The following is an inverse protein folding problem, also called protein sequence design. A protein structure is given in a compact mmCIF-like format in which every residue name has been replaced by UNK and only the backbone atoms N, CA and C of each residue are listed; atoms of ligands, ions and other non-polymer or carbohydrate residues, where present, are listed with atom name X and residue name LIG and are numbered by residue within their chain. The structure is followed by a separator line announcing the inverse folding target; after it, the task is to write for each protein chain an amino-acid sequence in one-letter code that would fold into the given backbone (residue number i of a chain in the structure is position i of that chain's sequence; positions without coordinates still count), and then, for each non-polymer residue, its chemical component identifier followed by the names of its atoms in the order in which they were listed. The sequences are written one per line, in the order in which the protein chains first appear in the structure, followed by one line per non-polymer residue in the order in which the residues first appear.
data_IF_397794982120
#
_entry.id   IF_397794982120
#
_cell.length_a   1.000
_cell.length_b   1.000
_cell.length_c   1.000
_cell.angle_alpha   90.00
_cell.angle_beta   90.00
_cell.angle_gamma   90.00
#
_symmetry.space_group_name_H-M   'P 1'
#
loop_
_entity.id
_entity.type
_entity.pdbx_description
1 polymer ?
#
# COMPACT_ATOMS: atom_id res chain seq x y z
N UNK A 1 -9.67 9.04 -20.41
CA UNK A 1 -8.27 9.99 -20.86
C UNK A 1 -7.59 10.10 -19.30
N UNK A 2 -6.40 10.56 -19.33
CA UNK A 2 -6.03 10.96 -18.08
C UNK A 2 -6.64 11.68 -17.49
N UNK A 3 -6.84 12.14 -15.90
CA UNK A 3 -7.04 12.94 -15.40
C UNK A 3 -7.00 14.27 -16.12
N UNK A 4 -8.08 15.26 -16.36
CA UNK A 4 -8.46 15.85 -17.15
C UNK A 4 -6.83 17.51 -16.66
N UNK A 5 -6.25 17.67 -17.33
CA UNK A 5 -4.64 17.98 -16.68
C UNK A 5 -3.78 17.20 -15.45
N UNK A 6 -3.86 16.33 -15.29
CA UNK A 6 -2.54 15.49 -14.34
C UNK A 6 -1.51 15.76 -15.59
N UNK A 7 0.17 15.53 -15.12
CA UNK A 7 0.42 15.28 -13.76
C UNK A 7 0.05 17.78 -13.46
N UNK A 8 -0.67 17.62 -12.31
CA UNK A 8 -0.88 19.09 -12.00
C UNK A 8 1.35 19.36 -11.28
N UNK A 9 2.02 19.57 -11.87
CA UNK A 9 2.97 20.11 -11.60
C UNK A 9 3.61 20.89 -10.37
N UNK A 10 2.79 22.05 -10.34
CA UNK A 10 2.56 23.01 -9.36
C UNK A 10 2.17 22.16 -7.74
N UNK A 11 1.46 21.17 -8.30
CA UNK A 11 1.27 20.05 -6.84
C UNK A 11 2.59 19.40 -6.23
N UNK A 12 3.36 19.24 -6.99
CA UNK A 12 4.12 18.60 -6.86
C UNK A 12 5.49 19.09 -6.27
N UNK A 13 6.64 18.77 -5.43
CA UNK A 13 7.69 19.26 -5.51
C UNK A 13 8.75 19.15 -6.55
N UNK A 14 8.95 20.64 -6.80
CA UNK A 14 10.11 20.64 -8.13
C UNK A 14 11.59 19.88 -8.18
N UNK A 15 12.17 19.78 -6.69
CA UNK A 15 13.32 19.30 -6.64
C UNK A 15 12.85 17.34 -7.01
N UNK A 16 11.40 17.24 -6.30
CA UNK A 16 11.29 16.07 -6.56
C UNK A 16 10.99 15.10 -7.88
N UNK A 17 10.32 16.18 -8.93
CA UNK A 17 10.83 15.77 -10.06
C UNK A 17 11.95 15.99 -11.29
N UNK A 18 12.48 16.89 -10.64
CA UNK A 18 13.95 16.75 -10.99
C UNK A 18 14.18 15.62 -10.93
N UNK A 19 14.39 15.44 -9.13
CA UNK A 19 14.98 13.89 -8.76
C UNK A 19 14.50 12.59 -9.52
N UNK A 20 13.46 12.69 -9.76
CA UNK A 20 12.51 11.53 -10.77
C UNK A 20 13.27 11.69 -12.07
N UNK A 21 13.18 12.87 -12.75
CA UNK A 21 14.24 13.34 -14.19
C UNK A 21 15.21 12.31 -13.63
N UNK A 22 16.17 12.57 -13.00
CA UNK A 22 17.22 12.31 -12.89
C UNK A 22 17.82 10.65 -12.97
N UNK A 23 16.86 9.75 -11.91
CA UNK A 23 16.97 8.82 -11.25
C UNK A 23 16.21 7.75 -12.35
N UNK A 24 15.19 8.34 -13.32
CA UNK A 24 14.37 7.63 -14.66
C UNK A 24 14.85 7.66 -15.32
N UNK A 25 16.82 6.76 -15.98
CA UNK A 25 17.07 7.23 -17.27
C UNK A 25 16.15 6.25 -18.63
N UNK A 26 15.38 5.10 -18.19
CA UNK A 26 14.70 4.43 -18.89
C UNK A 26 13.18 4.36 -19.46
N UNK A 27 12.59 5.60 -18.59
CA UNK A 27 10.96 6.31 -18.64
C UNK A 27 11.16 7.48 -18.84
N UNK A 28 9.95 8.17 -19.56
CA UNK A 28 9.95 9.52 -19.41
C UNK A 28 9.13 10.17 -18.36
N UNK A 29 9.72 10.94 -17.49
CA UNK A 29 9.19 11.28 -16.20
C UNK A 29 7.81 11.75 -15.97
N UNK A 30 7.39 12.60 -17.51
CA UNK A 30 5.75 13.28 -17.18
C UNK A 30 4.66 11.90 -17.34
N UNK A 31 5.24 10.70 -18.21
CA UNK A 31 4.43 9.55 -18.25
C UNK A 31 4.74 8.87 -17.11
N UNK A 32 5.69 8.65 -15.91
CA UNK A 32 5.63 8.30 -14.46
C UNK A 32 5.06 8.90 -13.46
N UNK A 33 4.46 10.55 -13.84
CA UNK A 33 3.85 11.59 -13.05
C UNK A 33 2.62 11.37 -13.34
N UNK A 34 1.98 11.66 -14.73
CA UNK A 34 0.60 10.70 -15.24
C UNK A 34 0.24 9.16 -14.35
N UNK A 35 1.44 8.93 -14.46
CA UNK A 35 0.83 7.24 -14.23
C UNK A 35 0.54 7.60 -12.56
N UNK A 36 1.48 8.06 -11.96
CA UNK A 36 1.12 8.04 -10.56
C UNK A 36 -0.20 8.78 -10.33
N UNK A 37 -0.01 9.73 -10.29
CA UNK A 37 -1.71 10.42 -10.59
C UNK A 37 -3.25 9.62 -11.18
N UNK A 38 -2.84 8.67 -11.46
CA UNK A 38 -3.64 7.65 -12.02
C UNK A 38 -3.91 6.65 -11.19
N UNK A 39 -5.38 6.38 -10.63
CA UNK A 39 -5.81 5.31 -10.21
C UNK A 39 -5.17 3.83 -11.01
N UNK A 40 -4.55 2.26 -9.96
CA UNK A 40 -4.48 1.50 -10.86
C UNK A 40 -5.18 0.42 -11.50
N UNK A 41 -6.06 0.04 -13.04
CA UNK A 41 -6.90 -0.28 -13.41
C UNK A 41 -7.32 -1.61 -13.11
N UNK A 42 -6.50 -2.25 -11.94
CA UNK A 42 -6.95 -3.51 -10.95
C UNK A 42 -7.21 -3.23 -9.69
N UNK A 43 -8.67 -3.87 -9.16
CA UNK A 43 -8.69 -4.07 -7.87
C UNK A 43 -8.30 -5.30 -7.46
N UNK A 44 -7.39 -5.98 -6.38
CA UNK A 44 -6.90 -6.61 -6.17
C UNK A 44 -7.34 -7.32 -4.79
N UNK A 45 -7.62 -8.17 -4.35
CA UNK A 45 -8.04 -9.34 -3.71
C UNK A 45 -7.38 -9.94 -2.73
N UNK A 46 -6.54 -9.91 -1.36
CA UNK A 46 -5.73 -11.09 -1.15
C UNK A 46 -7.12 -11.81 0.17
N UNK A 47 -7.48 -13.55 -0.60
CA UNK A 47 -8.09 -14.05 -0.16
C UNK A 47 -7.57 -15.01 0.81
N UNK A 48 -8.18 -15.17 2.44
CA UNK A 48 -7.65 -15.86 3.48
C UNK A 48 -8.16 -17.29 3.20
N UNK A 49 -7.45 -17.84 2.76
CA UNK A 49 -6.77 -19.38 2.70
C UNK A 49 -7.39 -20.35 3.74
N UNK A 50 -7.00 -19.80 5.25
CA UNK A 50 -7.35 -20.72 6.41
C UNK A 50 -8.66 -20.63 6.42
N UNK A 51 -9.46 -19.55 6.10
CA UNK A 51 -11.20 -18.99 6.61
C UNK A 51 -12.16 -19.58 5.55
N UNK A 52 -11.59 -19.29 4.38
CA UNK A 52 -12.32 -19.45 3.28
C UNK A 52 -11.83 -19.82 2.05
N UNK A 53 -12.62 -20.23 0.74
CA UNK A 53 -11.86 -20.28 -0.32
C UNK A 53 -11.91 -19.41 -1.32
N UNK A 54 -11.02 -19.38 -2.80
CA UNK A 54 -10.98 -18.11 -3.58
C UNK A 54 -12.53 -18.34 -4.42
N UNK A 55 -13.21 -19.25 -4.46
CA UNK A 55 -14.34 -19.47 -5.03
C UNK A 55 -15.69 -18.68 -4.24
N UNK A 56 -15.80 -19.10 -2.95
CA UNK A 56 -16.68 -18.26 -2.35
C UNK A 56 -16.55 -16.50 -2.02
N UNK A 57 -14.91 -16.14 -2.04
CA UNK A 57 -14.91 -14.69 -2.52
C UNK A 57 -15.12 -14.51 -3.58
N UNK A 58 -14.84 -14.76 -4.59
CA UNK A 58 -14.93 -14.59 -5.93
C UNK A 58 -16.80 -14.27 -6.18
N UNK A 59 -17.45 -16.04 -5.88
CA UNK A 59 -19.06 -15.52 -5.93
C UNK A 59 -19.95 -14.68 -5.02
N UNK A 60 -19.00 -14.41 -3.97
CA UNK A 60 -19.67 -12.96 -3.62
C UNK A 60 -19.43 -11.76 -4.07
N UNK A 61 -18.17 -11.29 -4.84
CA UNK A 61 -17.75 -10.37 -5.31
C UNK A 61 -18.92 -10.60 -6.81
N UNK A 62 -18.79 -11.90 -7.34
CA UNK A 62 -19.88 -11.34 -8.31
C UNK A 62 -21.22 -11.35 -8.24
N UNK A 63 -21.85 -11.90 -7.03
CA UNK A 63 -22.97 -11.18 -6.73
C UNK A 63 -23.21 -9.89 -6.59
N UNK A 64 -22.25 -9.44 -6.36
CA UNK A 64 -22.40 -7.59 -5.82
C UNK A 64 -21.91 -7.21 -6.97
N UNK A 65 -21.14 -7.41 -8.19
CA UNK A 65 -20.70 -6.88 -9.42
C UNK A 65 -21.87 -7.18 -10.38
N UNK A 66 -22.70 -8.03 -10.10
CA UNK A 66 -23.65 -8.19 -11.00
C UNK A 66 -23.16 -8.57 -12.69
N UNK A 67 -21.87 -9.16 -12.86
CA UNK A 67 -21.37 -9.22 -14.02
C UNK A 67 -20.84 -7.92 -14.85
N UNK A 68 -20.88 -6.52 -13.99
CA UNK A 68 -20.74 -5.50 -14.86
C UNK A 68 -18.99 -5.32 -14.92
N UNK A 69 -18.05 -5.98 -14.28
CA UNK A 69 -16.68 -5.76 -14.55
C UNK A 69 -16.20 -7.29 -14.69
N UNK A 70 -15.12 -7.28 -15.65
CA UNK A 70 -14.39 -8.88 -15.80
C UNK A 70 -13.59 -8.86 -14.37
N UNK A 71 -13.78 -9.77 -14.10
CA UNK A 71 -12.74 -10.47 -13.28
C UNK A 71 -12.26 -11.38 -13.03
N UNK A 72 -10.86 -12.01 -12.60
CA UNK A 72 -10.70 -13.44 -12.60
C UNK A 72 -9.30 -13.86 -11.22
N UNK A 73 -9.73 -15.20 -11.49
CA UNK A 73 -8.66 -15.91 -10.37
C UNK A 73 -7.34 -15.78 -10.48
N UNK A 74 -6.24 -15.07 -9.92
CA UNK A 74 -5.14 -15.25 -9.86
C UNK A 74 -3.87 -15.78 -8.85
N UNK A 75 -3.57 -17.37 -9.30
CA UNK A 75 -3.51 -18.23 -7.96
C UNK A 75 -4.01 -18.56 -7.14
N UNK A 76 -3.86 -19.45 -6.40
CA UNK A 76 -4.65 -19.84 -5.45
C UNK A 76 -5.60 -18.47 -4.16
N UNK A 77 -4.92 -17.46 -4.31
CA UNK A 77 -5.19 -16.32 -2.94
C UNK A 77 -5.39 -14.98 -3.71
N UNK A 78 -5.07 -15.02 -5.02
CA UNK A 78 -5.92 -13.62 -5.37
C UNK A 78 -6.77 -13.66 -6.30
N UNK A 79 -7.87 -12.78 -6.15
CA UNK A 79 -8.88 -12.16 -6.81
C UNK A 79 -8.13 -10.85 -7.60
N UNK A 80 -8.52 -10.65 -8.97
CA UNK A 80 -8.40 -9.14 -9.57
C UNK A 80 -9.89 -9.30 -9.90
N UNK A 81 -9.89 -7.64 -9.91
CA UNK A 81 -11.02 -6.98 -11.02
C UNK A 81 -10.61 -6.06 -11.33
N UNK A 82 -10.67 -5.77 -13.13
CA UNK A 82 -10.32 -5.32 -13.61
C UNK A 82 -11.21 -3.75 -13.81
N UNK A 83 -11.13 -2.66 -13.87
CA UNK A 83 -11.95 -1.59 -14.20
C UNK A 83 -12.21 -1.22 -15.25
N UNK A 84 -13.33 -0.76 -15.50
CA UNK A 84 -13.83 -0.04 -16.32
C UNK A 84 -13.41 0.60 -17.21
N UNK A 85 -13.43 0.50 -18.74
CA UNK A 85 -12.83 1.92 -19.27
C UNK A 85 -13.75 2.93 -18.97
N UNK A 86 -13.08 4.76 -18.96
CA UNK A 86 -14.59 5.18 -18.50
C UNK A 86 -13.99 6.35 -19.97
N UNK A 87 -14.90 6.19 -20.78
CA UNK A 87 -14.88 6.58 -22.41
C UNK A 87 -15.55 7.92 -22.31
N UNK A 88 -16.44 8.24 -21.50
CA UNK A 88 -16.92 9.30 -21.47
C UNK A 88 -17.04 10.13 -20.51
N UNK A 89 -16.84 11.35 -20.87
CA UNK A 89 -16.88 12.27 -19.26
C UNK A 89 -18.43 12.30 -18.36
N UNK A 90 -18.19 12.05 -17.21
CA UNK A 90 -19.25 12.14 -16.61
C UNK A 90 -19.83 13.00 -16.63
N UNK A 91 -21.41 12.80 -16.51
CA UNK A 91 -22.18 13.98 -16.39
C UNK A 91 -22.28 14.73 -15.12
N UNK A 92 -21.92 15.94 -14.87
CA UNK A 92 -21.74 16.51 -13.61
C UNK A 92 -22.91 17.26 -12.64
N UNK A 93 -23.31 17.67 -12.01
CA UNK A 93 -24.54 17.27 -10.64
C UNK A 93 -23.91 18.95 -10.48
N UNK A 94 -25.23 19.99 -10.62
CA UNK A 94 -24.90 21.20 -10.07
C UNK A 94 -24.52 21.34 -8.16
N UNK A 95 -24.83 20.28 -7.49
CA UNK A 95 -24.23 20.45 -6.26
C UNK A 95 -23.11 19.75 -6.22
N UNK A 96 -22.45 20.45 -5.37
CA UNK A 96 -20.76 19.70 -5.41
C UNK A 96 -20.70 19.75 -3.12
N UNK A 97 -19.60 18.30 -3.65
CA UNK A 97 -19.06 17.66 -2.64
C UNK A 97 -17.91 18.14 -2.63
N UNK A 98 -16.88 18.64 -1.09
CA UNK A 98 -15.68 18.85 -1.19
C UNK A 98 -14.88 18.47 -0.35
N UNK A 99 -14.06 17.31 -1.00
CA UNK A 99 -13.00 16.72 -0.19
C UNK A 99 -11.73 16.68 -0.24
N UNK A 100 -10.85 16.12 0.45
CA UNK A 100 -9.10 16.48 0.72
C UNK A 100 -8.87 14.98 -0.61
N UNK A 101 -6.97 14.97 -1.11
CA UNK A 101 -6.66 14.52 -1.84
C UNK A 101 -6.75 12.79 -1.09
N UNK A 102 -6.64 13.08 0.39
CA UNK A 102 -6.44 11.25 0.29
C UNK A 102 -8.02 10.77 0.08
N UNK A 103 -8.74 11.63 0.67
CA UNK A 103 -10.31 11.39 0.56
C UNK A 103 -10.38 10.78 -0.82
N UNK A 104 -10.15 11.67 -1.46
CA UNK A 104 -10.25 11.41 -3.21
C UNK A 104 -9.40 10.22 -3.54
N UNK A 105 -8.46 10.25 -3.20
CA UNK A 105 -7.56 8.83 -3.74
C UNK A 105 -8.32 7.35 -3.29
N UNK A 106 -8.89 7.51 -2.38
CA UNK A 106 -9.79 6.22 -1.83
C UNK A 106 -11.20 6.24 -2.14
N UNK A 107 -11.48 7.49 -2.89
CA UNK A 107 -12.88 7.32 -3.41
C UNK A 107 -12.53 6.61 -4.80
N UNK A 108 -11.43 7.22 -5.53
CA UNK A 108 -10.93 6.25 -7.01
C UNK A 108 -10.78 4.91 -6.87
N UNK A 109 -10.04 4.41 -5.69
CA UNK A 109 -10.32 3.24 -5.59
C UNK A 109 -10.96 2.68 -4.80
N UNK A 110 -12.41 2.86 -4.95
CA UNK A 110 -13.61 2.03 -4.57
C UNK A 110 -14.48 2.61 -3.29
N UNK A 111 -13.80 3.59 -2.69
CA UNK A 111 -14.45 3.74 -1.26
C UNK A 111 -15.66 5.07 -1.25
N UNK A 112 -16.52 4.40 -0.45
CA UNK A 112 -17.81 5.57 0.00
C UNK A 112 -17.29 7.02 0.35
N UNK A 113 -17.87 7.83 0.76
CA UNK A 113 -17.02 9.42 1.50
C UNK A 113 -18.35 9.35 2.81
N UNK A 114 -17.12 8.79 4.38
CA UNK A 114 -18.07 8.92 5.45
C UNK A 114 -17.98 10.64 5.66
N UNK A 115 -18.60 11.14 6.96
CA UNK A 115 -18.83 12.23 7.24
C UNK A 115 -17.71 12.98 7.83
N UNK A 116 -16.29 12.01 8.45
CA UNK A 116 -14.82 12.96 8.59
C UNK A 116 -14.13 13.38 6.99
N UNK A 117 -14.95 12.79 6.33
CA UNK A 117 -13.94 13.29 4.92
C UNK A 117 -14.56 14.37 3.92
N UNK A 118 -15.67 15.04 4.67
CA UNK A 118 -16.27 15.87 4.04
C UNK A 118 -16.14 17.07 4.20
N UNK A 119 -14.95 18.17 3.35
CA UNK A 119 -14.62 19.31 3.89
C UNK A 119 -15.66 20.75 3.83
N UNK A 120 -16.61 20.36 2.31
CA UNK A 120 -17.48 21.13 1.98
C UNK A 120 -18.64 20.57 1.15
N UNK A 121 -19.66 21.37 1.20
CA UNK A 121 -20.81 21.17 0.20
C UNK A 121 -21.72 22.63 0.12
N UNK A 122 -22.41 22.17 -1.06
CA UNK A 122 -23.33 23.47 -1.58
C UNK A 122 -24.63 22.49 -0.98
N UNK A 123 -25.73 23.64 -0.27
CA UNK A 123 -26.98 23.27 0.05
C UNK A 123 -28.00 22.09 -0.81
N UNK A 124 -27.62 20.42 0.12
CA UNK A 124 -27.75 19.84 -0.01
C UNK A 124 -28.56 18.64 0.36
N UNK A 125 -29.87 17.84 0.37
CA UNK A 125 -30.59 17.29 1.20
C UNK A 125 -30.47 15.73 0.74
N UNK A 126 -30.58 14.62 1.71
CA UNK A 126 -30.50 13.33 1.62
C UNK A 126 -31.13 12.56 0.55
N UNK A 127 -30.43 11.83 -0.35
CA UNK A 127 -31.34 11.46 -1.78
C UNK A 127 -30.48 12.49 -2.74
N UNK A 128 -30.22 13.99 -2.55
CA UNK A 128 -29.82 14.56 -3.67
C UNK A 128 -28.42 13.97 -4.27
N UNK A 129 -28.45 14.08 -5.88
CA UNK A 129 -27.05 13.79 -6.45
C UNK A 129 -25.85 14.34 -6.13
N UNK A 130 -24.87 14.38 -6.26
CA UNK A 130 -23.80 15.36 -6.00
C UNK A 130 -22.52 14.70 -7.14
N UNK A 131 -21.98 15.93 -7.40
CA UNK A 131 -20.66 15.64 -7.81
C UNK A 131 -19.54 16.19 -6.91
N UNK A 132 -18.80 15.57 -6.67
CA UNK A 132 -17.76 15.50 -5.58
C UNK A 132 -15.95 15.62 -6.58
N UNK A 133 -15.20 16.18 -5.76
CA UNK A 133 -14.49 17.22 -5.93
C UNK A 133 -12.86 17.01 -5.01
N UNK A 134 -12.26 16.96 -5.37
CA UNK A 134 -10.91 17.19 -4.72
C UNK A 134 -10.24 18.48 -4.57
N UNK A 135 -9.47 18.72 -3.56
CA UNK A 135 -9.39 20.00 -3.29
C UNK A 135 -7.53 19.66 -2.92
N UNK A 136 -6.96 20.44 -4.51
CA UNK A 136 -5.94 19.88 -4.66
C UNK A 136 -4.65 20.80 -4.09
N UNK A 137 -4.80 21.98 -3.34
CA UNK A 137 -4.56 23.50 -2.90
C UNK A 137 -5.06 23.35 -1.03
N UNK A 138 -5.21 22.71 -0.77
CA UNK A 138 -6.00 22.54 0.20
C UNK A 138 -6.23 24.00 0.75
N UNK A 139 -7.15 24.34 0.47
CA UNK A 139 -7.55 25.51 0.77
C UNK A 139 -9.41 25.93 0.88
N UNK A 140 -9.94 24.24 1.03
CA UNK A 140 -11.13 24.90 1.39
C UNK A 140 -11.43 24.30 3.39
N UNK A 141 -12.03 25.25 3.45
CA UNK A 141 -12.45 25.28 4.55
C UNK A 141 -13.22 24.06 5.51
N UNK A 142 -13.26 23.49 6.20
CA UNK A 142 -14.21 22.90 6.93
C UNK A 142 -15.84 23.25 6.87
N UNK A 143 -16.76 22.91 6.61
CA UNK A 143 -17.94 23.69 6.69
C UNK A 143 -18.61 24.83 5.11
N UNK A 144 -17.92 25.10 4.37
CA UNK A 144 -17.84 25.33 3.50
C UNK A 144 -19.08 25.35 2.74
N UNK A 145 -20.07 26.37 2.55
CA UNK A 145 -21.40 26.06 1.54
C UNK A 145 -21.26 26.68 0.46
N UNK A 146 -20.79 27.27 -0.04
CA UNK A 146 -20.58 28.21 -1.39
C UNK A 146 -19.88 27.13 -2.45
N UNK A 147 -20.11 27.43 -3.62
CA UNK A 147 -19.29 26.62 -4.67
C UNK A 147 -18.27 26.73 -4.27
N UNK A 148 -16.89 25.94 -4.43
CA UNK A 148 -15.32 25.77 -4.39
C UNK A 148 -15.03 26.36 -5.47
N UNK A 149 -13.84 27.37 -5.20
CA UNK A 149 -13.51 27.67 -6.66
C UNK A 149 -11.92 28.21 -6.52
N UNK A 150 -11.47 27.90 -5.74
CA UNK A 150 -9.90 27.41 -5.90
C UNK A 150 -9.64 26.35 -6.62
N UNK A 151 -7.97 25.68 -6.72
CA UNK A 151 -7.95 24.73 -7.87
C UNK A 151 -8.44 23.21 -7.18
N UNK A 152 -8.99 22.48 -7.99
CA UNK A 152 -10.02 21.57 -7.33
C UNK A 152 -10.22 20.37 -8.94
N UNK A 153 -10.60 19.30 -8.38
CA UNK A 153 -10.63 18.00 -9.30
C UNK A 153 -11.92 16.89 -9.20
N UNK A 154 -12.97 17.02 -10.54
CA UNK A 154 -13.90 16.02 -10.12
C UNK A 154 -13.10 15.03 -10.26
N UNK A 155 -13.71 13.97 -9.47
CA UNK A 155 -13.77 12.56 -9.29
C UNK A 155 -14.33 11.75 -9.26
N UNK A 156 -15.90 11.82 -8.76
CA UNK A 156 -16.90 10.76 -8.67
C UNK A 156 -18.31 11.68 -8.86
N UNK A 157 -19.54 10.62 -8.83
CA UNK A 157 -20.69 11.24 -8.66
C UNK A 157 -21.60 10.11 -7.64
N UNK A 158 -22.44 10.97 -6.96
CA UNK A 158 -22.64 10.33 -5.48
C UNK A 158 -23.98 10.63 -5.36
N UNK A 159 -24.22 10.00 -4.35
CA UNK A 159 -25.51 10.74 -3.63
C UNK A 159 -25.66 10.77 -1.93
N UNK A 160 -26.29 11.74 -1.82
CA UNK A 160 -26.23 12.21 -0.11
C UNK A 160 -26.89 11.44 0.88
N UNK A 161 -26.11 10.53 1.89
CA UNK A 161 -27.00 9.96 2.49
C UNK A 161 -26.67 10.38 3.90
N UNK A 162 -26.41 12.14 4.50
CA UNK A 162 -26.43 12.28 5.59
C UNK A 162 -26.63 13.90 5.37
N UNK A 163 -27.60 14.19 6.09
CA UNK A 163 -27.86 15.49 6.12
C UNK A 163 -26.56 16.38 6.81
N UNK A 164 -26.99 17.79 6.14
CA UNK A 164 -25.21 18.51 6.06
C UNK A 164 -25.06 18.31 8.20
N UNK A 165 -26.04 18.90 9.00
CA UNK A 165 -25.90 19.16 10.50
C UNK A 165 -25.41 17.56 11.06
N UNK A 166 -25.42 16.43 10.36
CA UNK A 166 -25.00 15.23 10.70
C UNK A 166 -23.77 15.40 10.70
N UNK A 167 -23.55 15.66 8.93
CA UNK A 167 -21.92 15.59 8.78
C UNK A 167 -20.56 16.70 9.65
N UNK A 168 -21.31 17.91 9.46
CA UNK A 168 -20.43 18.72 10.36
C UNK A 168 -20.70 19.15 11.81
N UNK A 169 -21.07 18.04 12.58
CA UNK A 169 -21.15 17.76 14.01
C UNK A 169 -19.81 17.98 14.68
N UNK A 170 -20.15 17.73 15.37
CA UNK A 170 -18.80 17.73 17.12
C UNK A 170 -17.61 16.78 16.51
N UNK A 171 -18.91 15.66 16.43
CA UNK A 171 -18.37 14.36 16.56
C UNK A 171 -18.75 13.32 15.02
N UNK A 172 -17.86 13.62 13.71
CA UNK A 172 -18.66 13.18 12.46
C UNK A 172 -18.56 11.82 12.49
N UNK A 173 -19.57 11.20 11.47
CA UNK A 173 -19.40 9.48 11.85
C UNK A 173 -20.39 9.25 10.99
N UNK A 174 -20.26 8.12 10.02
CA UNK A 174 -20.98 7.46 9.21
C UNK A 174 -20.43 8.02 7.73
N UNK A 175 -21.70 7.01 6.63
CA UNK A 175 -21.75 7.00 5.46
C UNK A 175 -22.09 8.65 5.19
N UNK A 176 -21.88 9.33 4.64
CA UNK A 176 -22.01 10.30 4.38
C UNK A 176 -22.22 10.93 2.97
N UNK A 177 -21.92 10.06 1.82
CA UNK A 177 -22.06 10.33 0.62
C UNK A 177 -21.50 8.96 -0.03
N UNK A 178 -22.62 8.11 -0.52
CA UNK A 178 -22.77 6.83 -0.98
C UNK A 178 -22.11 6.84 -2.54
N UNK A 179 -20.80 7.09 -3.30
CA UNK A 179 -20.36 6.47 -4.79
C UNK A 179 -21.21 5.83 -5.20
N UNK A 180 -21.45 6.68 -6.79
CA UNK A 180 -21.99 5.97 -7.48
C UNK A 180 -21.30 4.99 -8.80
N UNK A 181 -20.38 6.12 -9.24
CA UNK A 181 -19.33 6.09 -10.16
C UNK A 181 -18.33 6.81 -10.35
N UNK A 182 -16.85 6.25 -10.42
CA UNK A 182 -16.06 7.15 -10.45
C UNK A 182 -15.27 7.47 -12.00
N UNK A 183 -14.30 8.25 -11.98
CA UNK A 183 -13.82 8.67 -12.98
C UNK A 183 -12.78 7.77 -13.34
N UNK A 184 -12.03 7.02 -12.04
CA UNK A 184 -11.35 5.38 -12.68
C UNK A 184 -11.67 4.27 -13.03
N UNK A 185 -13.10 4.60 -12.98
CA UNK A 185 -13.88 2.93 -13.28
C UNK A 185 -13.85 2.13 -12.32
N UNK A 186 -13.16 2.22 -11.36
CA UNK A 186 -13.08 1.59 -10.09
C UNK A 186 -14.30 0.96 -9.79
N UNK A 187 -14.66 -0.40 -9.64
CA UNK A 187 -16.05 -0.71 -9.28
C UNK A 187 -15.66 -0.26 -7.61
N UNK A 188 -17.72 -0.39 -7.33
CA UNK A 188 -17.99 -0.07 -5.58
C UNK A 188 -18.15 -0.69 -4.90
N UNK A 189 -17.42 -1.61 -4.02
CA UNK A 189 -18.01 -2.09 -3.28
C UNK A 189 -18.23 -2.16 -1.72
N UNK A 190 -19.32 -2.60 -1.07
CA UNK A 190 -19.70 -2.02 -0.18
C UNK A 190 -18.75 -2.72 0.97
N UNK A 191 -18.32 -1.71 2.19
CA UNK A 191 -17.39 -2.13 2.96
C UNK A 191 -17.48 -3.64 4.08
N UNK A 192 -18.90 -4.08 3.84
CA UNK A 192 -19.13 -5.28 5.04
C UNK A 192 -19.73 -6.34 3.70
N UNK A 193 -19.40 -6.07 2.54
CA UNK A 193 -20.15 -7.26 1.60
C UNK A 193 -19.52 -8.90 1.93
N UNK A 194 -18.37 -9.10 2.57
CA UNK A 194 -17.57 -10.09 2.65
C UNK A 194 -17.83 -10.46 4.06
N UNK A 195 -17.66 -11.57 4.68
CA UNK A 195 -17.57 -11.81 6.14
C UNK A 195 -15.87 -11.09 6.74
N UNK A 196 -16.23 -10.88 7.77
CA UNK A 196 -15.03 -10.02 8.42
C UNK A 196 -13.56 -11.69 8.19
N UNK A 197 -12.82 -10.77 7.60
CA UNK A 197 -10.75 -11.90 7.59
C UNK A 197 -11.21 -12.98 6.61
N UNK A 198 -12.33 -12.47 5.47
CA UNK A 198 -12.27 -13.62 4.28
C UNK A 198 -11.46 -13.16 3.39
N UNK A 199 -11.56 -11.95 2.69
CA UNK A 199 -10.31 -11.74 2.38
C UNK A 199 -9.98 -9.83 2.45
N UNK A 200 -9.05 -9.66 1.88
CA UNK A 200 -8.32 -7.99 2.37
C UNK A 200 -8.31 -7.40 0.98
N UNK A 201 -9.03 -6.08 0.61
CA UNK A 201 -7.61 -5.13 -0.64
C UNK A 201 -6.66 -4.70 -0.42
N UNK A 202 -5.52 -5.70 -0.99
CA UNK A 202 -4.44 -5.61 -1.00
C UNK A 202 -3.48 -5.50 -2.41
N UNK A 203 -2.80 -4.40 -2.21
CA UNK A 203 -1.64 -4.43 -3.98
C UNK A 203 -1.12 -5.40 -4.01
N UNK A 204 -1.09 -5.82 -5.37
CA UNK A 204 -0.63 -6.89 -6.23
C UNK A 204 0.75 -7.15 -5.71
N UNK A 205 1.76 -5.87 -5.31
CA UNK A 205 2.87 -6.39 -4.80
C UNK A 205 3.10 -6.10 -3.81
N UNK A 206 2.15 -5.90 -2.56
CA UNK A 206 2.31 -6.24 -1.19
C UNK A 206 2.08 -7.91 -1.09
N UNK A 207 1.28 -8.45 -1.65
CA UNK A 207 0.93 -9.70 -1.80
C UNK A 207 2.35 -10.42 -2.61
N UNK A 208 2.85 -10.22 -3.75
CA UNK A 208 4.07 -10.77 -3.99
C UNK A 208 5.65 -10.73 -2.68
N UNK A 209 5.46 -9.82 -2.53
CA UNK A 209 6.08 -9.54 -1.18
C UNK A 209 6.43 -10.91 -0.58
N UNK A 210 5.51 -11.07 0.31
CA UNK A 210 5.07 -12.31 1.11
C UNK A 210 5.29 -13.30 0.35
N UNK A 211 4.97 -13.77 -0.43
CA UNK A 211 5.21 -15.23 -1.45
C UNK A 211 7.04 -14.90 -1.84
N UNK A 212 7.42 -13.88 -2.13
CA UNK A 212 9.04 -14.15 -2.30
C UNK A 212 9.66 -14.32 -0.69
N UNK A 213 8.88 -14.06 -0.06
CA UNK A 213 9.57 -14.36 1.54
C UNK A 213 8.96 -15.99 1.68
N UNK A 214 8.21 -16.65 0.97
CA UNK A 214 8.03 -18.15 1.45
C UNK A 214 7.79 -18.50 2.50
N UNK A 215 7.66 -18.18 3.81
CA UNK A 215 7.51 -18.97 4.94
C UNK A 215 6.85 -20.17 4.87
N UNK A 216 7.11 -20.94 5.66
CA UNK A 216 6.87 -22.69 6.05
C UNK A 216 6.53 -22.59 7.18
N UNK A 217 5.38 -23.65 7.09
CA UNK A 217 4.90 -24.22 8.60
C UNK A 217 6.71 -24.54 9.37
N UNK A 218 6.19 -24.46 10.72
CA UNK A 218 7.04 -24.41 11.99
C UNK A 218 8.65 -23.51 11.57
N UNK A 219 8.29 -22.73 10.62
CA UNK A 219 9.48 -21.78 10.53
C UNK A 219 9.58 -20.68 12.61
N UNK A 220 10.42 -20.22 12.42
CA UNK A 220 10.50 -18.76 13.25
C UNK A 220 10.29 -17.46 12.19
N UNK A 221 9.68 -16.62 11.92
CA UNK A 221 9.37 -15.66 11.03
C UNK A 221 9.31 -14.25 11.89
N UNK A 222 9.75 -13.43 11.41
CA UNK A 222 10.28 -11.93 12.34
C UNK A 222 9.02 -10.86 10.76
N UNK A 223 8.35 -10.13 10.87
CA UNK A 223 7.50 -9.10 10.40
C UNK A 223 8.40 -7.73 11.35
N UNK A 224 9.25 -6.82 10.58
CA UNK A 224 9.96 -6.17 11.19
C UNK A 224 9.41 -4.65 11.36
N UNK A 225 8.05 -4.41 10.71
CA UNK A 225 7.29 -2.91 10.43
C UNK A 225 6.10 -3.49 9.85
N UNK A 226 5.28 -4.08 11.05
CA UNK A 226 3.96 -5.01 10.83
C UNK A 226 2.66 -4.58 10.77
N UNK A 227 2.54 -3.10 11.03
CA UNK A 227 0.91 -2.71 10.87
C UNK A 227 1.02 -1.77 9.47
N UNK A 228 -0.54 -2.29 9.08
CA UNK A 228 -1.53 -2.37 9.97
C UNK A 228 -1.82 -4.09 10.02
N UNK A 229 -0.82 -5.16 9.34
CA UNK A 229 -0.60 -6.31 9.73
C UNK A 229 -0.97 -7.11 8.13
N UNK A 230 -1.70 -6.82 7.11
CA UNK A 230 -1.85 -7.00 6.16
C UNK A 230 -0.60 -8.25 5.81
N UNK A 231 0.57 -7.96 5.74
CA UNK A 231 1.22 -9.00 4.94
C UNK A 231 1.78 -10.04 6.34
N UNK A 232 1.54 -9.74 7.50
CA UNK A 232 1.93 -10.81 8.76
C UNK A 232 0.48 -11.30 8.79
N UNK A 233 -0.62 -10.86 8.47
CA UNK A 233 -1.60 -11.86 8.21
C UNK A 233 -1.57 -13.10 7.19
N UNK A 234 -0.84 -12.59 5.72
CA UNK A 234 -0.51 -13.20 4.79
C UNK A 234 0.23 -14.04 5.24
N UNK A 235 1.35 -13.99 5.89
CA UNK A 235 2.88 -15.19 6.29
C UNK A 235 2.13 -16.02 6.92
N UNK A 236 1.25 -15.39 8.37
CA UNK A 236 0.36 -16.67 9.41
C UNK A 236 -0.20 -17.87 7.96
N UNK A 237 -0.99 -17.12 7.31
CA UNK A 237 -2.21 -18.00 6.39
C UNK A 237 -1.15 -19.36 5.68
N UNK A 238 0.25 -18.66 5.13
CA UNK A 238 0.98 -19.42 4.29
C UNK A 238 1.70 -20.20 5.13
N UNK A 239 2.35 -20.10 6.30
CA UNK A 239 2.35 -20.64 7.85
C UNK A 239 1.87 -22.08 8.51
N UNK A 240 0.29 -21.69 7.92
CA UNK A 240 -0.79 -22.28 8.25
C UNK A 240 -0.92 -22.66 9.72
N UNK A 241 -0.52 -21.04 10.14
CA UNK A 241 -0.81 -20.99 11.90
C UNK A 241 0.44 -21.97 12.56
N UNK A 242 1.09 -22.01 12.04
CA UNK A 242 2.04 -23.35 12.53
C UNK A 242 3.46 -22.88 12.43
N UNK A 243 4.01 -23.01 13.99
CA UNK A 243 5.56 -22.13 14.08
C UNK A 243 5.82 -20.86 14.83
N UNK A 244 6.42 -19.96 14.36
CA UNK A 244 6.54 -18.75 15.43
C UNK A 244 6.37 -17.19 14.80
N UNK A 245 5.31 -16.73 14.68
CA UNK A 245 5.45 -15.17 14.00
C UNK A 245 5.15 -14.34 15.02
N UNK A 246 6.88 -13.32 14.51
CA UNK A 246 6.64 -11.97 15.72
C UNK A 246 6.16 -11.66 14.73
N UNK A 247 5.67 -9.99 14.99
CA UNK A 247 5.28 -9.05 14.73
C UNK A 247 5.31 -7.47 15.29
N UNK A 248 6.25 -6.58 14.65
CA UNK A 248 6.78 -5.95 15.35
C UNK A 248 6.26 -4.15 14.74
N UNK A 249 5.85 -2.94 15.40
CA UNK A 249 5.66 -1.74 15.36
C UNK A 249 5.57 -0.98 16.38
N UNK A 250 7.16 0.19 16.29
CA UNK A 250 6.74 1.14 17.21
C UNK A 250 5.79 2.13 18.06
N UNK A 251 4.34 2.24 16.93
CA UNK A 251 3.29 3.19 17.27
C UNK A 251 2.08 2.22 18.07
N UNK A 252 1.83 2.77 19.33
CA UNK A 252 0.58 2.00 20.02
C UNK A 252 -0.60 2.15 19.34
N UNK A 253 -0.71 3.05 18.11
CA UNK A 253 -2.39 2.79 17.87
C UNK A 253 -2.02 2.07 16.66
N UNK A 254 -0.97 1.94 16.07
CA UNK A 254 -0.29 0.89 14.76
C UNK A 254 -0.79 -0.64 15.49
N UNK A 255 -0.01 -0.88 16.46
CA UNK A 255 -0.11 -2.07 16.99
C UNK A 255 -0.96 -2.70 17.55
N UNK A 256 -2.18 -2.13 18.21
CA UNK A 256 -3.70 -2.33 18.50
C UNK A 256 -4.20 -2.62 17.12
N UNK A 257 -4.21 -1.88 15.57
CA UNK A 257 -4.77 -1.84 14.59
C UNK A 257 -3.97 -2.89 14.06
N UNK A 258 -2.83 -4.04 14.14
CA UNK A 258 -2.44 -5.13 13.63
C UNK A 258 -3.07 -5.72 14.67
N UNK A 259 -2.76 -6.16 16.02
CA UNK A 259 -3.72 -7.18 16.35
C UNK A 259 -5.50 -7.32 16.43
N UNK A 260 -5.87 -6.04 15.99
CA UNK A 260 -7.04 -6.13 15.50
C UNK A 260 -7.51 -7.31 14.34
N UNK A 261 -6.11 -6.91 13.25
CA UNK A 261 -6.21 -7.13 11.98
C UNK A 261 -5.59 -8.64 11.85
N UNK A 262 -5.01 -9.33 12.58
CA UNK A 262 -4.66 -10.83 13.05
C UNK A 262 -5.94 -11.40 13.76
N UNK A 263 -6.67 -11.09 14.70
CA UNK A 263 -8.03 -11.44 15.18
C UNK A 263 -8.79 -11.38 13.73
N UNK A 264 -9.02 -10.37 13.13
CA UNK A 264 -10.48 -10.39 12.05
C UNK A 264 -9.58 -11.12 11.29
N UNK A 265 -8.34 -11.79 10.56
CA UNK A 265 -8.55 -13.20 9.93
C UNK A 265 -7.71 -14.04 11.03
N UNK A 266 -7.47 -14.63 11.68
CA UNK A 266 -7.58 -15.47 12.67
C UNK A 266 -5.90 -15.97 12.76
N UNK A 267 -5.45 -15.10 12.52
CA UNK A 267 -4.08 -15.10 12.67
C UNK A 267 -3.06 -14.73 13.64
N UNK A 268 -2.28 -16.13 14.13
CA UNK A 268 -1.58 -16.48 15.14
C UNK A 268 -0.37 -16.25 15.02
N UNK A 269 0.08 -14.54 15.90
CA UNK A 269 1.58 -14.34 15.78
C UNK A 269 1.38 -13.34 17.32
N UNK A 270 2.74 -13.61 17.57
CA UNK A 270 2.60 -12.23 18.77
C UNK A 270 3.43 -11.16 18.48
N UNK A 271 2.61 -10.02 19.09
CA UNK A 271 2.94 -8.83 18.57
C UNK A 271 3.02 -7.66 19.74
N UNK A 272 4.53 -7.19 19.19
CA UNK A 272 5.14 -6.23 20.07
C UNK A 272 4.89 -4.42 20.07
N UNK A 273 5.10 -3.80 20.56
CA UNK A 273 5.25 -2.34 20.61
C UNK A 273 6.51 -2.24 20.85
N UNK A 274 7.45 -2.55 19.76
CA UNK A 274 8.67 -2.09 19.70
C UNK A 274 9.70 -1.58 18.39
N UNK A 275 10.44 -0.48 18.71
CA UNK A 275 11.54 0.13 17.84
C UNK A 275 12.45 -0.75 17.27
N UNK A 276 12.03 -1.55 16.08
CA UNK A 276 12.85 -1.86 14.81
C UNK A 276 14.35 -1.88 15.03
N UNK A 277 14.88 -0.58 15.39
CA UNK A 277 16.21 -0.26 15.42
C UNK A 277 16.53 -0.92 16.39
N UNK A 278 16.25 -1.33 17.22
CA UNK A 278 16.75 -1.80 19.11
C UNK A 278 16.14 -3.00 19.57
N UNK A 279 16.72 -4.08 18.31
CA UNK A 279 16.14 -5.38 19.00
C UNK A 279 17.15 -6.19 18.57
N UNK A 280 18.20 -6.28 18.64
CA UNK A 280 19.05 -6.96 18.55
C UNK A 280 19.61 -6.87 20.14
N UNK A 281 19.37 -8.06 20.39
CA UNK A 281 20.23 -8.34 22.06
C UNK A 281 21.50 -8.75 21.96
N UNK A 282 22.37 -8.26 23.37
CA UNK A 282 24.06 -8.71 23.43
C UNK A 282 24.05 -9.86 23.73
N UNK A 283 22.82 -10.18 24.74
CA UNK A 283 23.18 -11.32 25.28
C UNK A 283 21.90 -12.80 24.78
N UNK A 284 22.19 -13.78 25.27
CA UNK A 284 21.32 -15.55 23.85
C UNK A 284 20.53 -15.81 25.22
N UNK A 285 20.28 -15.40 26.67
CA UNK A 285 19.69 -15.68 27.20
C UNK A 285 18.13 -15.36 27.51
N UNK A 286 17.26 -15.12 26.20
CA UNK A 286 16.17 -14.72 26.70
C UNK A 286 15.60 -15.95 25.48
N UNK A 287 14.09 -16.19 25.89
CA UNK A 287 13.33 -16.69 25.10
C UNK A 287 12.50 -15.76 24.00
N UNK A 288 12.38 -16.20 22.93
CA UNK A 288 12.28 -15.12 21.80
C UNK A 288 10.58 -15.12 21.89
N UNK A 289 9.62 -15.95 23.12
CA UNK A 289 8.55 -15.31 23.37
C UNK A 289 7.98 -14.38 23.94
N UNK A 290 9.27 -13.74 24.99
CA UNK A 290 8.81 -12.76 25.59
C UNK A 290 9.04 -10.95 25.16
N UNK A 291 9.54 -11.73 23.64
CA UNK A 291 9.85 -10.58 22.80
C UNK A 291 11.20 -9.85 23.08
N UNK A 292 10.85 -8.36 21.91
CA UNK A 292 12.71 -7.94 21.91
C UNK A 292 13.12 -7.14 22.95
N UNK A 293 14.56 -6.98 23.00
CA UNK A 293 15.40 -7.44 22.09
C UNK A 293 15.44 -9.07 22.15
N UNK A 294 15.81 -9.38 20.66
CA UNK A 294 16.11 -11.11 20.53
C UNK A 294 17.55 -11.31 20.34
N UNK A 295 17.89 -12.24 20.27
CA UNK A 295 19.71 -12.78 20.22
C UNK A 295 19.69 -12.84 18.97
N UNK A 296 21.08 -12.59 17.92
CA UNK A 296 21.57 -12.91 17.00
C UNK A 296 21.23 -14.17 16.53
N UNK A 297 20.70 -14.69 15.03
CA UNK A 297 20.63 -15.57 14.16
C UNK A 297 19.62 -16.49 14.82
N UNK A 298 18.18 -15.83 15.19
CA UNK A 298 17.23 -16.50 15.80
C UNK A 298 15.90 -16.79 14.59
N UNK A 299 15.92 -15.86 13.76
CA UNK A 299 14.46 -15.99 12.75
C UNK A 299 15.15 -16.89 11.51
N UNK A 300 14.65 -17.92 10.82
CA UNK A 300 14.90 -18.36 9.66
C UNK A 300 14.36 -17.66 8.66
N UNK A 301 13.20 -16.67 8.79
CA UNK A 301 12.45 -15.88 7.33
C UNK A 301 12.40 -14.29 8.56
N UNK A 302 12.41 -13.23 7.62
CA UNK A 302 12.76 -12.13 7.87
C UNK A 302 11.65 -11.13 6.77
N UNK A 303 10.69 -10.82 7.27
CA UNK A 303 10.23 -9.19 6.44
C UNK A 303 10.73 -8.05 6.93
N UNK A 304 11.16 -7.33 5.90
CA UNK A 304 11.53 -5.87 6.23
C UNK A 304 10.68 -5.04 5.19
N UNK A 305 9.52 -4.80 5.71
CA UNK A 305 8.59 -3.74 5.03
C UNK A 305 8.70 -2.40 5.58
N UNK A 306 9.58 -1.74 4.67
CA UNK A 306 10.90 -0.93 5.48
C UNK A 306 9.81 0.45 5.11
N UNK A 307 10.06 1.45 6.10
CA UNK A 307 8.79 2.69 6.25
C UNK A 307 10.29 3.58 5.11
N UNK A 308 8.90 4.13 4.23
CA UNK A 308 10.00 4.98 3.38
C UNK A 308 8.94 6.14 2.78
N UNK A 309 9.43 6.53 1.99
CA UNK A 309 8.82 8.03 1.33
C UNK A 309 7.39 7.89 0.90
N UNK A 310 7.22 6.59 0.30
CA UNK A 310 5.75 6.29 -0.21
C UNK A 310 5.32 7.14 -1.11
N UNK A 311 6.48 7.35 -2.29
CA UNK A 311 6.06 7.89 -3.25
C UNK A 311 5.67 7.15 -4.98
N UNK A 312 5.38 5.79 -4.34
CA UNK A 312 4.44 4.44 -5.26
C UNK A 312 3.17 4.78 -5.14
N UNK A 313 2.84 5.78 -3.98
CA UNK A 313 1.23 5.47 -3.95
C UNK A 313 0.57 5.71 -5.20
N UNK A 314 -1.14 5.43 -5.27
CA UNK A 314 -1.40 5.71 -6.39
C UNK A 314 -2.92 5.22 -6.32
N UNK A 315 -3.66 6.45 -6.74
CA UNK A 315 -3.39 7.81 -7.26
C UNK A 315 -3.05 8.54 -6.39
N UNK A 316 -2.02 9.65 -6.41
CA UNK A 316 -1.54 10.32 -5.90
C UNK A 316 -1.72 12.18 -6.67
N UNK A 317 -2.79 12.98 -6.00
CA UNK A 317 -2.70 14.07 -7.15
C UNK A 317 -1.84 15.55 -6.42
N UNK A 318 -1.29 15.32 -5.25
CA UNK A 318 -0.41 16.36 -5.05
C UNK A 318 0.75 15.57 -4.08
N UNK A 319 1.94 16.30 -3.65
CA UNK A 319 3.36 15.50 -2.98
C UNK A 319 4.03 16.63 -2.72
N UNK A 320 4.07 17.14 -1.26
CA UNK A 320 5.02 18.37 -0.89
C UNK A 320 6.00 17.46 0.11
N UNK A 321 6.50 16.55 -0.37
CA UNK A 321 7.96 15.62 0.63
C UNK A 321 8.79 16.65 -0.11
N UNK A 322 9.34 16.90 1.15
CA UNK A 322 10.68 17.60 1.06
C UNK A 322 12.09 16.38 0.72
N UNK A 323 13.18 16.89 -0.24
CA UNK A 323 14.46 16.22 -0.72
C UNK A 323 15.05 15.63 0.51
N UNK A 324 14.84 16.66 2.02
CA UNK A 324 15.39 16.08 3.06
C UNK A 324 14.66 14.98 3.77
N UNK A 325 13.13 15.11 3.94
CA UNK A 325 12.53 14.01 4.48
C UNK A 325 13.18 12.81 3.26
N UNK A 326 13.00 12.66 2.52
CA UNK A 326 13.43 11.65 1.47
C UNK A 326 14.87 11.08 1.44
N UNK A 327 15.83 11.90 1.46
CA UNK A 327 16.84 11.43 2.25
C UNK A 327 17.19 10.99 3.56
N UNK A 328 16.39 11.55 4.46
CA UNK A 328 15.65 10.97 6.10
C UNK A 328 15.74 9.36 6.25
N UNK A 329 15.01 8.90 4.99
CA UNK A 329 14.67 7.58 5.05
C UNK A 329 15.77 6.41 4.58
N UNK A 330 17.02 6.65 4.57
CA UNK A 330 18.47 5.69 3.82
C UNK A 330 19.02 5.39 5.43
N UNK A 331 19.23 6.28 6.17
CA UNK A 331 19.81 5.89 7.02
C UNK A 331 19.17 4.73 7.70
N UNK A 332 17.53 5.37 8.55
CA UNK A 332 16.70 4.20 8.74
C UNK A 332 16.54 3.29 7.98
N UNK A 333 16.37 3.07 7.02
CA UNK A 333 16.21 1.41 6.19
C UNK A 333 17.64 1.00 6.55
N UNK A 334 18.76 1.76 6.55
CA UNK A 334 20.21 0.87 6.72
C UNK A 334 20.10 0.31 7.98
N UNK A 335 19.72 1.11 9.12
CA UNK A 335 19.71 0.80 10.30
C UNK A 335 18.94 -0.72 10.97
N UNK A 336 17.46 -0.52 9.94
CA UNK A 336 16.49 -1.71 10.25
C UNK A 336 16.74 -3.20 9.25
N UNK A 337 18.08 -2.90 8.44
CA UNK A 337 18.41 -4.09 7.48
C UNK A 337 19.65 -4.24 7.81
N UNK A 338 20.43 -3.62 8.73
CA UNK A 338 21.80 -4.00 10.06
C UNK A 338 21.30 -5.11 11.08
N UNK A 339 19.51 -4.81 11.35
CA UNK A 339 19.59 -5.31 12.43
C UNK A 339 18.79 -6.96 12.13
N UNK A 340 18.27 -6.98 10.39
CA UNK A 340 17.41 -7.99 10.02
C UNK A 340 18.47 -8.69 9.78
N UNK A 341 19.43 -8.23 9.25
CA UNK A 341 20.59 -9.24 9.21
C UNK A 341 21.38 -9.90 10.73
N UNK A 342 21.30 -9.13 11.52
CA UNK A 342 22.33 -9.84 12.20
C UNK A 342 20.92 -11.16 13.16
N UNK A 343 19.64 -10.62 13.32
CA UNK A 343 18.96 -11.23 13.44
C UNK A 343 18.68 -12.61 12.65
N UNK A 344 19.05 -12.78 11.51
CA UNK A 344 18.65 -13.76 11.01
C UNK A 344 19.77 -15.26 10.74
N UNK A 345 19.05 -15.94 10.59
CA UNK A 345 20.10 -17.34 11.12
C UNK A 345 20.71 -17.55 9.53
N UNK A 346 22.03 -18.32 9.46
CA UNK A 346 22.70 -18.98 8.35
C UNK A 346 21.23 -19.73 7.43
N UNK A 347 21.55 -19.53 6.46
CA UNK A 347 20.64 -20.20 5.39
C UNK A 347 18.77 -19.46 5.25
N UNK A 348 19.04 -18.39 6.31
CA UNK A 348 17.65 -17.75 6.50
C UNK A 348 17.74 -16.76 5.32
N UNK A 349 15.99 -16.43 5.19
CA UNK A 349 15.40 -15.82 4.20
C UNK A 349 15.55 -14.24 4.65
N UNK A 350 15.79 -12.98 3.99
CA UNK A 350 15.42 -11.63 4.25
C UNK A 350 14.78 -11.30 2.85
N UNK A 351 13.75 -10.60 2.83
CA UNK A 351 12.92 -10.02 1.70
C UNK A 351 12.83 -8.29 2.91
N UNK A 352 13.35 -7.79 1.87
CA UNK A 352 13.45 -6.06 1.59
C UNK A 352 12.05 -5.67 0.43
N UNK A 353 11.46 -4.63 1.12
CA UNK A 353 10.25 -4.07 0.21
C UNK A 353 10.02 -2.77 0.91
N UNK A 354 9.58 -2.02 -0.14
CA UNK A 354 9.28 -0.47 -0.14
C UNK A 354 7.90 -0.26 -1.07
N UNK A 355 7.32 0.90 -0.90
CA UNK A 355 5.81 1.65 -1.87
C UNK A 355 6.68 2.81 -2.04
N UNK A 356 7.99 2.63 -2.27
CA UNK A 356 8.42 4.04 -3.13
C UNK A 356 9.42 3.53 -4.08
N UNK A 357 9.53 4.93 -5.64
CA UNK A 357 10.32 4.34 -6.82
C UNK A 357 11.46 4.98 -6.58
N UNK A 358 12.29 5.53 -5.58
CA UNK A 358 13.65 6.27 -5.86
C UNK A 358 14.56 4.87 -5.79
N UNK A 359 15.58 5.42 -6.37
CA UNK A 359 16.45 4.57 -6.18
C UNK A 359 17.35 4.50 -5.54
N UNK A 360 17.37 5.32 -4.32
CA UNK A 360 18.23 5.50 -3.44
C UNK A 360 17.56 4.39 -1.92
N UNK A 361 16.44 4.56 -1.90
CA UNK A 361 15.82 3.52 -1.18
C UNK A 361 16.22 2.08 -1.55
N UNK A 362 15.54 1.98 -2.80
CA UNK A 362 15.59 0.68 -3.28
C UNK A 362 17.31 -0.17 -3.85
N UNK A 363 17.29 -0.14 -5.04
CA UNK A 363 18.61 -0.15 -5.83
C UNK A 363 19.88 0.06 -4.87
N UNK A 364 19.85 1.41 -4.61
CA UNK A 364 20.94 1.85 -3.81
C UNK A 364 20.74 1.05 -2.48
N UNK A 365 20.10 0.53 -1.94
CA UNK A 365 20.22 0.48 -0.30
C UNK A 365 20.40 -1.10 -0.80
N UNK A 366 19.98 -2.35 -1.84
CA UNK A 366 20.95 -3.64 -2.22
C UNK A 366 22.21 -3.67 -2.50
N UNK A 367 22.45 -2.57 -3.21
CA UNK A 367 23.89 -2.25 -3.78
C UNK A 367 24.97 -1.93 -2.43
N UNK A 368 24.42 -1.16 -1.74
CA UNK A 368 25.11 -1.07 0.10
C UNK A 368 25.10 -2.77 0.43
N UNK A 369 23.87 -2.84 0.55
CA UNK A 369 23.65 -4.25 1.49
C UNK A 369 25.22 -5.40 1.14
N UNK A 370 24.75 -6.02 -0.35
CA UNK A 370 26.07 -6.38 -1.14
C UNK A 370 26.92 -6.21 -0.83
N UNK A 371 27.44 -4.66 -0.90
CA UNK A 371 29.03 -4.79 -0.26
C UNK A 371 29.29 -4.65 1.22
N UNK A 372 28.00 -4.13 1.96
CA UNK A 372 28.29 -4.35 3.81
C UNK A 372 27.81 -5.79 4.31
N UNK A 373 27.47 -6.61 3.18
CA UNK A 373 27.32 -7.87 4.51
C UNK A 373 27.71 -8.48 2.93
N UNK A 374 29.10 -9.54 3.71
CA UNK A 374 29.68 -10.75 2.91
C UNK A 374 29.04 -11.58 3.03
N UNK A 375 28.10 -12.47 4.22
CA UNK A 375 27.43 -13.27 4.11
C UNK A 375 25.84 -13.28 3.63
N UNK A 376 25.93 -12.30 2.89
CA UNK A 376 24.32 -12.08 1.88
C UNK A 376 24.63 -12.72 0.56
N UNK A 377 23.53 -13.06 -0.20
CA UNK A 377 23.66 -13.16 -1.60
C UNK A 377 22.53 -12.64 -1.51
N UNK A 378 22.52 -12.08 -3.00
CA UNK A 378 20.77 -11.58 -3.41
C UNK A 378 20.48 -13.06 -4.14
N UNK A 379 18.92 -13.03 -4.19
CA UNK A 379 18.65 -14.34 -4.63
C UNK A 379 16.93 -13.78 -5.89
N UNK A 380 17.18 -14.34 -6.74
CA UNK A 380 15.82 -14.42 -7.63
C UNK A 380 14.14 -14.02 -7.12
N UNK A 381 14.20 -12.89 -6.94
CA UNK A 381 12.59 -12.51 -6.26
C UNK A 381 11.53 -13.52 -6.71
N UNK A 382 11.41 -13.91 -8.12
CA UNK A 382 10.50 -14.70 -8.77
C UNK A 382 9.67 -13.65 -9.86
N UNK A 383 9.93 -12.56 -10.30
CA UNK A 383 9.08 -11.92 -11.18
C UNK A 383 9.75 -10.89 -12.35
N UNK A 384 8.92 -10.53 -13.23
CA UNK A 384 9.79 -10.87 -14.30
C UNK A 384 10.02 -8.90 -14.81
N UNK A 385 10.19 -7.91 -13.70
CA UNK A 385 10.21 -7.10 -13.47
C UNK A 385 11.67 -6.32 -13.03
N UNK A 386 12.98 -6.18 -14.07
CA UNK A 386 13.68 -6.33 -13.41
C UNK A 386 13.54 -5.24 -12.95
N UNK A 387 14.71 -4.33 -11.78
CA UNK A 387 15.35 -3.24 -11.23
C UNK A 387 16.14 -2.12 -12.33
N UNK A 388 16.01 -0.90 -11.96
CA UNK A 388 16.00 0.49 -12.49
C UNK A 388 17.96 0.39 -12.44
N UNK A 389 18.63 0.75 -13.64
CA UNK A 389 19.76 0.74 -13.75
C UNK A 389 20.22 2.26 -12.75
N UNK A 390 21.33 2.72 -12.92
CA UNK A 390 21.70 4.05 -11.74
C UNK A 390 22.45 3.75 -10.53
N UNK A 391 22.26 2.93 -9.48
CA UNK A 391 22.57 2.50 -8.18
C UNK A 391 23.47 1.58 -8.05
N UNK A 392 24.13 1.33 -9.06
CA UNK A 392 25.52 0.27 -8.61
C UNK A 392 24.92 -1.54 -8.67
N UNK A 393 23.95 -1.30 -9.20
CA UNK A 393 23.59 -2.97 -9.22
C UNK A 393 24.35 -3.45 -10.89
N UNK A 394 24.63 -4.56 -11.06
CA UNK A 394 24.67 -5.13 -12.12
C UNK A 394 23.61 -5.60 -12.96
N UNK A 395 23.50 -5.59 -14.44
CA UNK A 395 22.29 -6.02 -15.12
C UNK A 395 21.91 -7.60 -14.38
N UNK A 396 22.99 -8.56 -14.07
CA UNK A 396 22.00 -10.06 -13.50
C UNK A 396 21.70 -9.71 -12.28
N UNK A 397 21.86 -8.87 -11.45
CA UNK A 397 22.08 -8.62 -10.10
C UNK A 397 20.12 -7.49 -10.06
N UNK A 398 20.40 -6.74 -11.22
CA UNK A 398 18.93 -5.82 -11.30
C UNK A 398 17.97 -7.13 -11.66
N UNK A 399 18.11 -8.13 -12.82
CA UNK A 399 16.97 -8.86 -12.88
C UNK A 399 16.58 -10.16 -11.58
N UNK A 400 17.57 -9.98 -10.38
CA UNK A 400 17.16 -10.56 -9.29
C UNK A 400 15.59 -10.16 -8.36
N UNK A 401 15.88 -8.51 -8.33
CA UNK A 401 14.79 -7.93 -8.05
C UNK A 401 13.34 -7.32 -8.77
N UNK A 402 12.75 -7.23 -8.10
CA UNK A 402 11.41 -6.84 -8.89
C UNK A 402 10.63 -5.41 -8.03
N UNK A 403 10.52 -4.97 -9.65
CA UNK A 403 10.38 -3.32 -9.52
C UNK A 403 8.78 -3.66 -9.92
N UNK A 404 8.03 -2.64 -9.43
CA UNK A 404 6.51 -2.37 -9.83
C UNK A 404 6.31 -0.86 -10.09
N UNK A 405 5.86 -0.66 -11.16
CA UNK A 405 6.30 0.89 -12.16
C UNK A 405 5.34 0.86 -13.23
N UNK A 406 5.10 1.83 -14.44
CA UNK A 406 4.90 2.21 -15.46
C UNK A 406 5.15 1.48 -16.44
N UNK A 407 3.88 0.85 -17.00
CA UNK A 407 4.56 0.06 -18.54
C UNK A 407 4.72 -1.34 -18.14
N UNK A 408 4.35 -1.94 -17.06
CA UNK A 408 4.29 -3.31 -16.54
C UNK A 408 2.98 -4.10 -16.73
N UNK A 409 3.22 -5.15 -16.58
CA UNK A 409 2.30 -6.48 -17.29
C UNK A 409 0.60 -5.83 -16.35
N UNK A 410 0.90 -5.82 -14.74
CA UNK A 410 -0.04 -5.57 -14.04
C UNK A 410 -0.10 -3.75 -13.47
N UNK A 411 -1.00 -3.13 -14.23
CA UNK A 411 -0.86 -1.43 -13.38
C UNK A 411 -1.39 -1.63 -12.16
N UNK A 412 0.02 -1.33 -11.17
CA UNK A 412 -0.31 -1.45 -9.80
C UNK A 412 0.59 -0.40 -9.08
N UNK A 413 -0.13 0.01 -8.03
CA UNK A 413 1.38 0.83 -6.92
C UNK A 413 2.71 1.02 -7.53
N UNK A 414 3.59 2.03 -7.11
CA UNK A 414 4.95 1.88 -7.37
C UNK A 414 5.17 0.74 -5.83
N UNK A 415 6.11 -0.23 -6.21
CA UNK A 415 6.67 -0.75 -5.47
C UNK A 415 8.17 -1.56 -5.62
N UNK A 416 8.80 -1.76 -4.61
CA UNK A 416 10.53 -3.03 -4.59
C UNK A 416 10.15 -4.17 -3.72
N UNK A 417 10.85 -4.79 -4.87
CA UNK A 417 11.06 -6.41 -3.79
C UNK A 417 12.11 -6.53 -4.29
N UNK A 418 13.26 -6.93 -2.77
CA UNK A 418 14.66 -7.83 -2.97
C UNK A 418 15.07 -8.72 -1.90
N UNK A 419 15.35 -10.03 -2.72
CA UNK A 419 15.19 -11.34 -2.09
C UNK A 419 16.94 -11.78 -1.73
N UNK A 420 16.94 -11.65 0.08
CA UNK A 420 18.66 -12.35 0.36
C UNK A 420 18.39 -13.29 0.89
N UNK A 421 19.41 -14.09 0.67
CA UNK A 421 20.20 -15.32 1.72
C UNK A 421 20.71 -15.44 2.52
N UNK A 422 21.00 -15.32 3.81
CA UNK A 422 22.13 -15.24 4.14
C UNK A 422 23.06 -16.71 4.09
N UNK A 423 24.42 -16.55 3.55
CA UNK A 423 25.53 -17.61 3.36
C UNK A 423 25.11 -18.22 4.74
N UNK A 424 26.11 -19.97 4.69
CA UNK A 424 26.52 -20.54 5.98
C UNK A 424 27.73 -19.89 6.99
#
# INVERSE_FOLDING_TARGET
MPYPTSPFEETFNQNLITGLKDSISSINPEDTLKWLCTAPTLTSYRVNTSKTSQENVYAAIQTKLSNKFDSSKLNEDIILIKHNPVDKELEKHPKEVIVDVDCAAAVLRGAHIYAPGVLGMTPSNKGDRVSIYADLNKKCLRGLIKPFTNLKLFIANGIVQQNRQEIFQSTPKGLAIEISETISGCPILPDNFLPNGWALLQNIPSIFCVKALNPQPNEVVLDMCAAPGNKTTHIAALMQNQGLLIALDKTPNKVKQLMKTCEDFGAKALVFQANSCHIVSSSDLQAIENGPPFAPKTFDRILLDAPCSVLGKRPQFTNKTSEKIIKSFIPLQRKLFTNAVALLKPQGTLVYSTCTITLAENEGLVAWALRSFQDLSLVGSGGDNPGWPGAGLTEEQRNMVQRFGPGQTYDSVGFFVACFVKNK
#
